data_IF_584630211645
#
_entry.id   IF_584630211645
#
_cell.length_a   1.000
_cell.length_b   1.000
_cell.length_c   1.000
_cell.angle_alpha   90.00
_cell.angle_beta   90.00
_cell.angle_gamma   90.00
#
_symmetry.space_group_name_H-M   'P 1'
#
loop_
_entity.id
_entity.type
_entity.pdbx_description
1 polymer ?
#
# COMPACT_ATOMS: atom_id res chain seq x y z
N UNK A 1 19.36 2.94 -4.72
CA UNK A 1 17.88 2.41 -4.46
C UNK A 1 16.99 3.31 -5.85
N UNK A 2 16.61 2.57 -6.81
CA UNK A 2 15.63 3.44 -7.58
C UNK A 2 14.71 3.76 -6.64
N UNK A 3 14.30 5.33 -7.73
CA UNK A 3 13.10 5.65 -7.37
C UNK A 3 11.83 5.08 -7.16
N UNK A 4 11.76 3.89 -8.02
CA UNK A 4 10.67 3.53 -8.18
C UNK A 4 10.32 2.33 -6.31
N UNK A 5 11.45 1.30 -5.77
CA UNK A 5 11.26 1.13 -4.28
C UNK A 5 10.93 2.01 -3.77
N UNK A 6 11.38 3.53 -3.86
CA UNK A 6 11.20 4.29 -2.69
C UNK A 6 9.87 4.58 -2.93
N UNK A 7 9.26 4.65 -4.05
CA UNK A 7 7.96 5.18 -4.87
C UNK A 7 6.93 4.32 -3.95
N UNK A 8 7.59 2.56 -3.89
CA UNK A 8 6.21 1.95 -2.89
C UNK A 8 6.16 2.39 -1.64
N UNK A 9 7.25 3.02 -1.19
CA UNK A 9 7.41 2.94 0.46
C UNK A 9 6.48 4.13 0.68
N UNK A 10 7.27 5.37 0.00
CA UNK A 10 6.82 6.73 -0.10
C UNK A 10 5.55 7.20 -0.97
N UNK A 11 4.55 6.38 -1.83
CA UNK A 11 3.14 6.09 -2.12
C UNK A 11 2.78 6.99 -1.78
N UNK A 12 2.37 7.00 -0.57
CA UNK A 12 1.56 8.01 -0.17
C UNK A 12 1.36 9.53 -0.01
N UNK A 13 2.77 9.96 0.21
CA UNK A 13 3.53 11.61 0.02
C UNK A 13 3.14 11.74 -1.52
N UNK A 14 3.53 10.79 -2.75
CA UNK A 14 3.41 11.20 -3.77
C UNK A 14 2.24 11.58 -4.55
N UNK A 15 1.26 11.00 -4.00
CA UNK A 15 0.03 10.38 -4.24
C UNK A 15 -1.36 10.69 -3.74
N UNK A 16 -2.03 11.93 -4.10
CA UNK A 16 -3.22 12.16 -3.35
C UNK A 16 -3.86 11.01 -2.22
N UNK A 17 -4.46 11.85 -1.17
CA UNK A 17 -4.54 11.19 0.24
C UNK A 17 -5.96 11.46 0.42
N UNK A 18 -6.99 10.79 0.45
CA UNK A 18 -8.28 11.28 1.23
C UNK A 18 -8.32 12.48 2.22
N UNK A 19 -9.11 12.36 2.79
CA UNK A 19 -9.27 13.45 3.84
C UNK A 19 -9.17 13.06 5.04
N UNK A 20 -9.38 12.12 4.79
CA UNK A 20 -9.52 11.30 6.20
C UNK A 20 -7.95 10.40 6.33
N UNK A 21 -7.34 10.91 5.20
CA UNK A 21 -6.02 10.06 5.72
C UNK A 21 -5.79 8.59 5.48
N UNK A 22 -7.28 8.09 5.09
CA UNK A 22 -6.80 6.43 5.07
C UNK A 22 -6.51 5.78 3.75
N UNK A 23 -6.61 5.93 2.68
CA UNK A 23 -6.62 6.25 1.20
C UNK A 23 -5.60 7.07 0.82
N UNK A 24 -4.48 6.42 -0.53
CA UNK A 24 -3.82 7.25 -1.39
C UNK A 24 -5.15 6.85 -2.96
N UNK A 25 -4.75 7.81 -3.74
CA UNK A 25 -5.13 7.51 -4.91
C UNK A 25 -3.88 7.20 -6.21
N UNK A 26 -4.07 5.97 -6.59
CA UNK A 26 -2.82 5.59 -8.14
C UNK A 26 -3.80 4.98 -8.75
N UNK A 27 -4.08 5.61 -10.07
CA UNK A 27 -4.55 4.90 -10.98
C UNK A 27 -5.98 4.63 -10.57
N UNK A 28 -6.57 5.55 -10.71
CA UNK A 28 -8.11 5.80 -10.30
C UNK A 28 -8.64 5.18 -9.23
N UNK A 29 -7.63 4.20 -8.65
CA UNK A 29 -7.94 3.68 -7.48
C UNK A 29 -7.65 3.67 -5.78
N UNK A 30 -8.05 3.10 -4.89
CA UNK A 30 -7.56 3.55 -3.25
C UNK A 30 -6.84 2.78 -2.84
N UNK A 31 -6.11 2.96 -2.34
CA UNK A 31 -4.75 1.81 -2.20
C UNK A 31 -4.78 2.47 -0.24
N UNK A 32 -4.95 1.80 0.61
CA UNK A 32 -4.70 1.57 2.13
C UNK A 32 -3.63 2.15 2.49
N UNK A 33 -3.57 3.24 3.26
CA UNK A 33 -2.52 4.13 3.63
C UNK A 33 -1.96 3.14 5.30
N UNK A 34 -0.40 2.63 5.75
CA UNK A 34 -0.18 2.45 6.77
C UNK A 34 -0.84 2.66 7.82
N UNK A 35 -0.92 2.06 8.80
CA UNK A 35 -1.55 2.43 10.03
C UNK A 35 -0.77 3.68 10.70
N UNK A 36 -1.53 4.62 10.99
CA UNK A 36 -0.48 5.71 11.55
C UNK A 36 0.06 5.86 13.24
N UNK A 37 -0.99 4.55 13.58
CA UNK A 37 -0.34 4.32 15.03
C UNK A 37 0.47 3.58 15.70
N UNK A 38 1.21 3.16 14.32
CA UNK A 38 2.37 1.87 14.45
C UNK A 38 3.65 3.11 14.91
N UNK A 39 4.02 2.33 16.33
CA UNK A 39 5.38 3.31 16.67
C UNK A 39 6.38 3.67 15.06
N UNK A 40 7.10 4.34 15.05
CA UNK A 40 8.04 4.84 14.09
C UNK A 40 9.16 3.32 14.10
N UNK A 41 9.87 2.82 14.79
CA UNK A 41 10.62 1.97 14.81
C UNK A 41 9.96 0.97 14.41
N UNK A 42 8.67 0.54 14.65
CA UNK A 42 8.10 -0.82 14.28
C UNK A 42 7.61 -0.37 12.86
N UNK A 43 7.34 0.51 12.21
CA UNK A 43 7.27 1.06 11.43
C UNK A 43 8.29 0.75 10.00
N UNK A 44 9.43 1.46 10.74
CA UNK A 44 10.13 1.48 9.76
C UNK A 44 10.76 -0.11 9.33
N UNK A 45 10.69 -1.17 10.54
CA UNK A 45 11.57 -2.06 10.33
C UNK A 45 10.71 -3.27 9.44
N UNK A 46 9.14 -3.01 9.81
CA UNK A 46 8.32 -3.72 9.16
C UNK A 46 8.40 -3.06 7.12
N UNK A 47 8.55 -1.84 6.95
CA UNK A 47 8.86 -1.55 5.43
C UNK A 47 10.31 -2.17 5.21
N UNK A 48 11.02 -2.07 6.06
CA UNK A 48 12.63 -2.92 5.65
C UNK A 48 12.41 -4.21 5.37
N UNK A 49 11.46 -4.84 6.08
CA UNK A 49 10.75 -5.78 5.64
C UNK A 49 9.94 -6.40 4.10
N UNK A 50 9.25 -5.32 4.38
CA UNK A 50 8.22 -5.09 2.71
C UNK A 50 9.43 -5.21 1.54
N UNK A 51 10.50 -4.42 1.69
CA UNK A 51 11.02 -4.68 0.86
C UNK A 51 12.05 -5.72 0.48
N UNK A 52 12.44 -6.06 1.58
CA UNK A 52 13.24 -7.36 1.42
C UNK A 52 12.63 -8.91 0.63
N UNK A 53 11.58 -8.57 1.67
CA UNK A 53 10.46 -9.27 0.85
C UNK A 53 10.25 -9.28 -0.68
N UNK A 54 9.82 -8.06 -1.41
CA UNK A 54 9.73 -7.69 -2.70
C UNK A 54 10.94 -8.05 -3.83
N UNK A 55 12.18 -8.33 -3.18
CA UNK A 55 13.14 -8.17 -3.73
C UNK A 55 13.46 -9.92 -3.64
N UNK A 56 13.01 -10.60 -3.16
CA UNK A 56 13.00 -12.19 -2.88
C UNK A 56 12.06 -12.00 -3.83
N UNK A 57 10.69 -11.29 -4.17
CA UNK A 57 9.85 -12.09 -5.26
C UNK A 57 10.65 -12.16 -6.35
N UNK A 58 11.06 -10.68 -7.07
CA UNK A 58 11.99 -10.66 -8.16
C UNK A 58 12.77 -11.73 -8.42
N UNK A 59 14.19 -11.82 -7.61
CA UNK A 59 15.21 -12.65 -7.72
C UNK A 59 14.42 -13.84 -7.69
N UNK A 60 13.80 -14.15 -6.87
CA UNK A 60 12.37 -15.48 -7.60
C UNK A 60 12.26 -15.90 -8.72
N UNK A 61 11.33 -14.98 -8.97
CA UNK A 61 10.89 -15.08 -10.99
C UNK A 61 12.14 -15.16 -11.66
N UNK A 62 13.11 -14.24 -11.42
CA UNK A 62 14.28 -14.11 -12.70
C UNK A 62 14.45 -15.92 -12.63
N UNK A 63 14.76 -16.71 -11.25
CA UNK A 63 15.24 -17.95 -11.67
C UNK A 63 14.46 -18.80 -11.61
N UNK A 64 13.32 -18.76 -11.69
CA UNK A 64 12.05 -19.38 -12.37
C UNK A 64 11.47 -20.11 -10.95
N UNK A 65 12.15 -20.05 -9.76
CA UNK A 65 11.98 -21.01 -8.65
C UNK A 65 10.65 -20.48 -7.69
N UNK A 66 9.65 -21.17 -8.56
CA UNK A 66 8.52 -21.58 -8.08
C UNK A 66 7.82 -21.22 -6.44
N UNK A 67 8.57 -22.47 -5.49
CA UNK A 67 8.63 -22.25 -4.68
C UNK A 67 9.08 -21.33 -3.36
N UNK A 68 10.02 -20.83 -4.12
CA UNK A 68 10.68 -19.77 -3.12
C UNK A 68 10.35 -18.11 -4.00
N UNK A 69 9.26 -18.17 -4.47
CA UNK A 69 8.76 -16.99 -5.27
C UNK A 69 7.30 -17.26 -4.21
N UNK A 70 6.34 -18.22 -4.13
CA UNK A 70 5.29 -18.31 -2.97
C UNK A 70 5.65 -18.05 -1.52
N UNK A 71 6.85 -18.62 -1.18
CA UNK A 71 7.24 -17.71 0.03
C UNK A 71 7.49 -16.36 0.09
N UNK A 72 7.92 -15.88 -0.92
CA UNK A 72 8.95 -14.45 -0.40
C UNK A 72 7.22 -13.62 -1.00
N UNK A 73 6.44 -14.31 -1.53
CA UNK A 73 4.60 -13.45 -1.93
C UNK A 73 4.29 -13.92 -0.57
N UNK A 74 4.07 -14.53 0.08
CA UNK A 74 3.81 -14.73 1.67
C UNK A 74 4.41 -13.77 2.55
N UNK A 75 5.48 -13.73 2.20
CA UNK A 75 6.33 -12.53 3.00
C UNK A 75 5.93 -11.20 2.97
N UNK A 76 5.61 -11.13 1.65
CA UNK A 76 5.15 -9.65 1.24
C UNK A 76 4.04 -9.20 1.72
N UNK A 77 3.04 -10.16 1.72
CA UNK A 77 1.45 -10.01 2.09
C UNK A 77 1.67 -10.05 3.92
N UNK A 78 2.46 -10.94 4.17
CA UNK A 78 2.20 -10.60 5.98
C UNK A 78 2.91 -9.35 6.36
N UNK A 79 4.09 -8.68 5.90
CA UNK A 79 4.54 -7.01 6.03
C UNK A 79 3.43 -6.13 5.65
N UNK A 80 2.75 -6.51 4.76
CA UNK A 80 1.24 -5.64 4.71
C UNK A 80 0.49 -5.68 5.42
N UNK A 81 -0.08 -6.57 5.74
CA UNK A 81 -1.27 -6.93 6.89
C UNK A 81 -0.83 -6.46 8.22
N UNK A 82 0.44 -6.67 8.37
CA UNK A 82 1.30 -5.82 9.57
C UNK A 82 1.50 -4.47 9.84
N UNK A 83 1.17 -3.85 8.19
CA UNK A 83 1.37 -2.60 8.26
C UNK A 83 0.03 -2.09 7.91
N UNK A 84 -0.89 -2.55 8.54
CA UNK A 84 -2.10 -2.15 7.92
C UNK A 84 -2.59 -1.99 6.67
N UNK A 85 -2.34 -2.32 5.76
CA UNK A 85 -2.02 -1.98 4.71
C UNK A 85 -3.20 -3.17 3.82
N UNK A 86 -3.08 -3.99 4.09
CA UNK A 86 -4.14 -5.38 4.06
C UNK A 86 -4.76 -6.00 5.01
N UNK A 87 -5.55 -7.01 4.92
CA UNK A 87 -6.69 -7.34 5.91
C UNK A 87 -7.49 -6.75 6.89
N UNK A 88 -7.57 -7.05 8.19
CA UNK A 88 -8.33 -6.00 8.99
C UNK A 88 -7.97 -4.41 8.83
N UNK A 89 -8.81 -3.70 8.60
CA UNK A 89 -8.89 -2.23 8.72
C UNK A 89 -8.04 -2.00 10.11
N UNK A 90 -7.25 -0.57 9.98
CA UNK A 90 -6.81 -0.38 11.03
C UNK A 90 -7.83 1.03 12.19
N UNK A 91 -8.79 1.37 11.72
CA UNK A 91 -9.54 2.48 11.68
C UNK A 91 -10.86 1.37 13.07
N UNK A 92 -11.50 2.15 14.02
CA UNK A 92 -12.38 1.68 14.76
C UNK A 92 -13.84 2.37 14.51
N UNK A 93 -13.97 2.90 13.72
CA UNK A 93 -15.23 3.97 13.51
C UNK A 93 -16.56 3.00 12.82
N UNK A 94 -15.71 1.88 12.20
CA UNK A 94 -16.41 0.54 11.50
C UNK A 94 -16.78 1.11 10.21
N UNK A 95 -16.32 2.14 9.36
CA UNK A 95 -16.40 2.64 8.09
C UNK A 95 -15.73 1.43 7.03
N UNK A 96 -16.47 0.92 6.09
CA UNK A 96 -16.17 0.24 5.15
C UNK A 96 -14.99 0.10 4.71
N UNK A 97 -13.80 -0.73 4.38
CA UNK A 97 -12.78 -1.12 3.50
C UNK A 97 -13.26 -0.93 2.40
N UNK A 98 -12.75 0.45 1.43
CA UNK A 98 -12.39 0.41 -0.19
C UNK A 98 -11.37 0.61 -0.75
N UNK A 99 -10.18 -0.69 0.00
CA UNK A 99 -8.96 -0.74 -0.70
C UNK A 99 -9.17 -1.10 -1.59
N UNK A 100 -8.60 -0.73 -2.96
CA UNK A 100 -8.52 -1.42 -4.60
C UNK A 100 -9.64 -1.12 -5.30
N UNK A 101 -10.37 -0.71 -4.62
CA UNK A 101 -12.10 0.23 -5.25
C UNK A 101 -11.21 1.37 -5.77
N UNK A 102 -12.53 1.42 -7.40
CA UNK A 102 -12.69 2.58 -7.84
C UNK A 102 -12.60 3.95 -6.82
N UNK A 103 -12.09 4.95 -7.02
CA UNK A 103 -12.24 6.14 -6.06
C UNK A 103 -13.40 6.70 -6.72
N UNK A 104 -13.96 6.80 -7.79
CA UNK A 104 -15.16 6.96 -8.20
C UNK A 104 -16.67 6.10 -7.74
N UNK A 105 -16.42 5.33 -7.44
CA UNK A 105 -17.48 4.26 -6.76
C UNK A 105 -17.52 4.44 -5.77
N UNK A 106 -17.01 5.23 -4.67
CA UNK A 106 -16.77 4.91 -3.27
C UNK A 106 -17.56 6.66 -3.21
N UNK A 107 -17.68 6.50 -1.12
CA UNK A 107 -18.44 7.94 -0.67
C UNK A 107 -16.86 9.15 -1.24
N UNK A 108 -15.71 8.36 -1.95
CA UNK A 108 -14.43 10.13 -2.12
C UNK A 108 -14.80 10.40 -3.42
N UNK A 109 -15.64 10.12 -4.44
CA UNK A 109 -15.78 10.16 -5.53
C UNK A 109 -15.50 11.50 -5.99
N UNK A 110 -16.58 12.68 -5.14
CA UNK A 110 -16.48 14.16 -5.36
C UNK A 110 -15.19 14.50 -5.40
N UNK A 111 -14.49 14.38 -4.24
CA UNK A 111 -13.09 14.47 -3.33
C UNK A 111 -12.34 14.07 -4.49
N UNK A 112 -12.39 13.01 -5.78
CA UNK A 112 -11.55 12.39 -6.69
C UNK A 112 -11.69 13.12 -7.79
N UNK A 113 -12.99 13.15 -8.07
CA UNK A 113 -13.60 14.26 -9.01
C UNK A 113 -12.47 15.83 -9.10
N UNK A 114 -12.62 16.10 -8.10
CA UNK A 114 -11.92 17.70 -7.91
C UNK A 114 -10.48 17.80 -7.99
N UNK A 115 -9.66 16.80 -8.21
CA UNK A 115 -8.25 16.33 -7.88
C UNK A 115 -7.48 16.73 -9.23
N UNK A 116 -6.56 17.99 -9.58
CA UNK A 116 -6.11 18.09 -11.15
C UNK A 116 -5.84 17.02 -11.69
N UNK A 117 -5.68 17.29 -13.23
CA UNK A 117 -5.56 16.60 -13.80
C UNK A 117 -4.05 15.58 -13.59
N UNK A 118 -4.03 14.28 -13.59
CA UNK A 118 -2.36 14.02 -14.06
C UNK A 118 -1.74 14.21 -12.35
N UNK A 119 -2.73 14.04 -11.28
CA UNK A 119 -2.23 13.79 -10.26
C UNK A 119 -2.57 12.84 -9.41
N UNK A 120 -3.27 11.55 -10.09
CA UNK A 120 -3.60 10.30 -9.28
C UNK A 120 -2.25 9.27 -10.32
#
# INVERSE_FOLDING_TARGET
>A
GTPRDQADVASSERYPVTPDGRYFVARGKLWRRTNPALPEDTRKRLVHDLMAARKAVFVAKRAANMDEEKAAQAAVDAAKRALGERGPVWWTDGAMDFNRHLAKNTPYAEWFAALPAGRE
#
